data_IF_144248981217
#
_entry.id   IF_144248981217
#
_cell.length_a   1.000
_cell.length_b   1.000
_cell.length_c   1.000
_cell.angle_alpha   90.00
_cell.angle_beta   90.00
_cell.angle_gamma   90.00
#
_symmetry.space_group_name_H-M   'P 1'
#
loop_
_entity.id
_entity.type
_entity.pdbx_description
1 polymer ?
#
# COMPACT_ATOMS: atom_id res chain seq x y z
N UNK A 1 18.11 -12.86 12.62
CA UNK A 1 17.20 -12.50 10.73
C UNK A 1 18.24 -11.19 10.77
N UNK A 2 18.44 -11.25 9.13
CA UNK A 2 19.41 -9.92 8.96
C UNK A 2 18.70 -8.84 8.54
N UNK A 3 18.99 -7.98 9.14
CA UNK A 3 17.80 -6.46 8.98
C UNK A 3 18.09 -6.21 7.54
N UNK A 4 16.09 -6.16 7.01
CA UNK A 4 15.96 -5.77 5.65
C UNK A 4 15.63 -4.39 5.66
N UNK A 5 16.21 -3.73 5.05
CA UNK A 5 15.89 -2.20 5.24
C UNK A 5 15.05 -1.65 3.91
N UNK A 6 13.88 -1.29 4.32
CA UNK A 6 13.50 -0.46 3.72
C UNK A 6 12.86 0.91 3.57
N UNK A 7 12.65 1.86 2.78
CA UNK A 7 12.74 3.36 2.71
C UNK A 7 11.31 3.43 1.74
N UNK A 8 10.60 4.50 2.28
CA UNK A 8 9.93 5.69 1.52
C UNK A 8 10.81 6.06 0.53
N UNK A 9 10.33 6.25 -1.22
CA UNK A 9 10.35 6.66 -2.54
C UNK A 9 9.45 8.22 -2.44
N UNK A 10 10.54 9.46 -3.32
CA UNK A 10 9.68 9.89 -3.62
C UNK A 10 9.59 9.98 -5.43
N UNK A 11 8.48 10.49 -6.10
CA UNK A 11 8.50 10.03 -7.65
C UNK A 11 8.01 11.04 -8.33
N UNK A 12 8.63 11.76 -9.50
CA UNK A 12 7.82 12.88 -10.01
C UNK A 12 6.97 12.17 -10.90
N UNK A 13 5.68 12.00 -10.74
CA UNK A 13 4.27 11.44 -11.55
C UNK A 13 4.63 12.97 -13.00
N UNK A 14 4.46 12.63 -14.30
CA UNK A 14 4.30 13.48 -15.74
C UNK A 14 3.05 13.51 -15.57
N UNK A 15 1.88 14.73 -15.79
CA UNK A 15 0.81 15.18 -16.63
C UNK A 15 0.38 16.45 -15.91
N UNK A 16 -0.35 16.44 -16.38
CA UNK A 16 -1.38 18.30 -16.50
C UNK A 16 -1.56 18.30 -14.79
N UNK A 17 -1.91 17.57 -13.71
CA UNK A 17 -1.64 17.39 -12.48
C UNK A 17 -0.32 16.66 -11.93
N UNK A 18 1.09 16.93 -12.71
CA UNK A 18 1.70 15.92 -12.28
C UNK A 18 2.33 16.65 -11.11
N UNK A 19 3.91 15.95 -10.52
CA UNK A 19 4.38 16.75 -9.25
C UNK A 19 5.08 15.45 -8.43
N UNK A 20 5.58 16.15 -7.43
CA UNK A 20 6.81 15.35 -6.80
C UNK A 20 5.45 14.13 -5.67
N UNK A 21 5.52 12.89 -5.74
CA UNK A 21 4.75 12.42 -4.87
C UNK A 21 5.19 11.71 -4.39
N UNK A 22 4.88 11.32 -2.52
CA UNK A 22 6.00 10.04 -1.96
C UNK A 22 4.64 9.22 -2.34
N UNK A 23 5.88 7.23 -2.14
CA UNK A 23 4.74 6.45 -2.57
C UNK A 23 3.72 5.78 -1.53
N UNK A 24 3.71 6.44 -0.31
CA UNK A 24 3.18 6.09 0.76
C UNK A 24 3.66 4.33 1.18
N UNK A 25 4.13 3.90 0.81
CA UNK A 25 4.73 2.55 0.74
C UNK A 25 6.12 2.00 1.28
N UNK A 26 6.55 1.26 2.09
CA UNK A 26 7.73 1.29 1.99
C UNK A 26 8.60 -0.04 0.89
N UNK A 27 9.79 0.01 0.45
CA UNK A 27 10.30 -0.80 -0.36
C UNK A 27 11.75 -0.83 0.16
N UNK A 28 12.55 -1.81 0.14
CA UNK A 28 13.84 -2.20 -0.39
C UNK A 28 14.01 -1.94 -1.22
N UNK A 29 15.74 -1.24 -1.85
CA UNK A 29 16.48 -0.91 -2.99
C UNK A 29 15.70 -1.93 -4.10
N UNK A 30 15.78 -3.39 -3.43
CA UNK A 30 15.63 -4.58 -4.63
C UNK A 30 14.06 -4.44 -5.30
N UNK A 31 13.43 -3.93 -4.42
CA UNK A 31 11.91 -3.48 -4.98
C UNK A 31 11.63 -2.85 -5.86
N UNK A 32 12.44 -1.57 -4.90
CA UNK A 32 11.99 -0.46 -5.62
C UNK A 32 12.78 -0.60 -7.14
N UNK A 33 13.86 -0.86 -7.54
CA UNK A 33 14.74 -1.04 -8.99
C UNK A 33 13.39 -2.40 -9.94
N UNK A 34 12.85 -2.69 -9.61
CA UNK A 34 11.40 -3.41 -10.37
C UNK A 34 9.86 -2.86 -10.38
N UNK A 35 10.17 -1.10 -9.87
CA UNK A 35 8.87 -0.36 -9.47
C UNK A 35 9.28 0.26 -10.51
N UNK A 36 7.72 0.64 -11.33
CA UNK A 36 7.34 1.42 -12.18
C UNK A 36 8.20 2.79 -12.59
N UNK A 37 8.31 3.22 -11.51
CA UNK A 37 8.64 4.79 -11.72
C UNK A 37 10.34 4.57 -11.35
N UNK A 38 10.55 3.98 -10.76
CA UNK A 38 12.27 3.92 -9.98
C UNK A 38 13.50 4.34 -11.06
N UNK A 39 12.75 4.36 -12.50
CA UNK A 39 14.05 5.01 -13.65
C UNK A 39 13.41 6.23 -13.99
N UNK A 40 12.17 7.11 -13.12
CA UNK A 40 11.78 7.86 -13.23
C UNK A 40 12.86 9.13 -13.47
N UNK A 41 13.06 10.44 -13.54
CA UNK A 41 13.48 11.50 -13.49
C UNK A 41 12.80 11.83 -12.50
N UNK A 42 13.54 12.51 -11.35
CA UNK A 42 13.13 12.50 -10.38
C UNK A 42 12.81 11.41 -8.68
N UNK A 43 12.33 10.77 -9.09
CA UNK A 43 13.03 9.28 -8.63
C UNK A 43 13.79 9.35 -7.34
N UNK A 44 13.67 9.38 -5.72
CA UNK A 44 14.63 9.35 -5.08
C UNK A 44 14.21 8.50 -4.02
N UNK A 45 15.25 7.86 -3.29
CA UNK A 45 14.99 7.55 -1.81
C UNK A 45 14.78 8.54 -0.75
N UNK A 46 14.10 8.42 -0.24
CA UNK A 46 13.86 9.13 0.98
C UNK A 46 14.44 8.31 2.55
N UNK A 47 15.89 8.21 2.49
CA UNK A 47 16.79 8.01 3.66
C UNK A 47 16.17 8.36 5.00
N UNK A 48 15.52 9.50 5.59
CA UNK A 48 15.38 9.72 6.47
C UNK A 48 14.53 8.88 7.24
N UNK A 49 13.21 8.07 5.95
CA UNK A 49 11.96 7.19 6.73
C UNK A 49 12.28 5.66 6.36
N UNK A 50 14.14 5.37 6.82
CA UNK A 50 14.94 3.86 6.88
C UNK A 50 14.05 3.20 7.90
N UNK A 51 13.40 1.92 7.86
CA UNK A 51 12.73 1.24 8.70
C UNK A 51 13.69 -0.25 8.84
N UNK A 52 13.37 -0.86 9.79
CA UNK A 52 14.02 -2.39 9.34
C UNK A 52 12.89 -3.12 9.69
N UNK A 53 12.59 -4.00 8.26
CA UNK A 53 10.87 -4.67 7.98
C UNK A 53 11.04 -5.80 9.08
N UNK A 54 11.77 -6.39 9.59
CA UNK A 54 12.17 -7.63 10.93
C UNK A 54 11.25 -6.63 12.49
N UNK A 55 11.54 -5.25 12.53
CA UNK A 55 11.21 -4.88 13.48
C UNK A 55 10.00 -4.47 13.48
N UNK A 56 9.69 -3.94 12.48
CA UNK A 56 7.93 -3.81 12.68
C UNK A 56 7.73 -5.30 13.16
N UNK A 57 7.14 -5.81 13.72
CA UNK A 57 5.95 -6.58 14.08
C UNK A 57 4.78 -6.62 13.33
N UNK A 58 4.55 -7.24 12.69
CA UNK A 58 3.04 -6.49 11.71
C UNK A 58 2.49 -7.11 13.20
N UNK A 59 1.46 -6.09 13.49
CA UNK A 59 0.11 -6.80 14.13
C UNK A 59 -0.48 -7.77 13.05
N UNK A 60 -0.43 -8.86 12.99
CA UNK A 60 -1.11 -9.47 12.28
C UNK A 60 -2.56 -9.83 12.91
N UNK A 61 -2.94 -9.44 13.71
CA UNK A 61 -4.20 -8.69 14.32
C UNK A 61 -5.21 -8.10 13.33
N UNK A 62 -4.97 -8.59 11.90
CA UNK A 62 -6.36 -8.31 11.17
C UNK A 62 -6.78 -9.25 11.62
N UNK A 63 -7.89 -9.20 12.64
CA UNK A 63 -8.84 -9.68 13.30
C UNK A 63 -10.15 -9.25 11.79
N UNK A 64 -10.11 -10.16 11.22
CA UNK A 64 -11.03 -10.46 10.39
C UNK A 64 -12.45 -10.56 11.46
N UNK A 65 -13.00 -9.78 11.96
CA UNK A 65 -14.09 -9.97 12.94
C UNK A 65 -15.62 -9.69 11.53
N UNK A 66 -15.72 -11.36 11.40
CA UNK A 66 -16.89 -11.54 11.19
C UNK A 66 -17.39 -10.82 9.64
N UNK A 67 -17.34 -11.97 8.68
CA UNK A 67 -17.56 -11.57 7.26
C UNK A 67 -19.69 -11.74 8.28
N UNK A 68 -20.07 -10.52 8.03
CA UNK A 68 -21.38 -10.14 8.01
C UNK A 68 -21.61 -9.30 6.59
N UNK A 69 -21.99 -10.57 5.83
CA UNK A 69 -22.50 -9.49 4.14
C UNK A 69 -23.93 -9.10 4.73
N UNK A 70 -24.11 -7.68 4.37
CA UNK A 70 -25.17 -6.83 5.01
C UNK A 70 -26.66 -7.72 4.73
N UNK A 71 -26.64 -8.44 3.50
CA UNK A 71 -28.01 -9.56 3.40
C UNK A 71 -27.97 -10.75 3.82
N UNK A 72 -27.15 -10.75 5.12
CA UNK A 72 -27.15 -12.23 5.91
C UNK A 72 -28.29 -11.74 6.90
N UNK A 73 -28.60 -10.28 7.25
CA UNK A 73 -29.80 -10.42 8.36
C UNK A 73 -31.10 -10.03 7.48
N UNK A 74 -32.01 -10.86 7.49
CA UNK A 74 -33.30 -11.19 6.17
C UNK A 74 -33.62 -9.85 6.24
N UNK A 75 -34.40 -9.85 4.71
CA UNK A 75 -35.24 -8.84 4.86
C UNK A 75 -35.14 -8.14 3.01
N UNK A 76 -35.41 -8.84 2.85
CA UNK A 76 -36.09 -8.02 1.31
C UNK A 76 -37.04 -9.31 0.43
N UNK A 77 -38.22 -9.57 0.77
CA UNK A 77 -38.99 -10.08 -0.12
C UNK A 77 -39.36 -9.24 -1.58
N UNK A 78 -38.90 -9.97 -3.08
CA UNK A 78 -38.97 -9.06 -3.87
C UNK A 78 -40.60 -9.09 -4.35
N UNK A 79 -41.63 -8.15 -4.32
CA UNK A 79 -43.07 -8.37 -4.53
C UNK A 79 -42.61 -9.08 -6.24
N UNK A 80 -43.29 -10.25 -6.64
CA UNK A 80 -44.23 -10.74 -7.60
C UNK A 80 -45.26 -9.31 -8.14
N UNK A 81 -44.37 -9.23 -9.41
CA UNK A 81 -45.58 -8.55 -10.22
C UNK A 81 -46.53 -9.76 -10.62
N UNK A 82 -48.16 -9.64 -10.43
CA UNK A 82 -48.71 -10.70 -11.48
C UNK A 82 -50.10 -9.54 -11.08
#
# INVERSE_FOLDING_TARGET
MDPVWEYEWEFVQSGKWGGVKRTGFWMTDYEAERWWAYRGSGTRRLDETKRDRNTHKVDTSCTFTGAGRPWDKGGVPYGSKG
#
